data_IF_488394633194
#
_entry.id   IF_488394633194
#
_cell.length_a   1.000
_cell.length_b   1.000
_cell.length_c   1.000
_cell.angle_alpha   90.00
_cell.angle_beta   90.00
_cell.angle_gamma   90.00
#
_symmetry.space_group_name_H-M   'P 1'
#
loop_
_entity.id
_entity.type
_entity.pdbx_description
1 polymer ?
#
# COMPACT_ATOMS: atom_id res chain seq x y z
N UNK A 1 41.34 -1.49 -16.66
CA UNK A 1 40.28 -0.71 -16.93
C UNK A 1 38.82 -1.03 -16.03
N UNK A 2 38.67 -0.88 -15.02
CA UNK A 2 37.56 -1.12 -14.48
C UNK A 2 36.25 -0.65 -15.29
N UNK A 3 35.38 -1.48 -15.17
CA UNK A 3 34.51 -1.27 -16.30
C UNK A 3 33.36 -0.27 -15.49
N UNK A 4 32.56 0.86 -16.12
CA UNK A 4 31.79 1.80 -15.12
C UNK A 4 30.35 0.88 -15.04
N UNK A 5 30.01 0.54 -13.54
CA UNK A 5 28.76 -0.03 -12.87
C UNK A 5 27.43 1.10 -13.38
N UNK A 6 27.06 0.56 -14.31
CA UNK A 6 25.63 0.87 -14.44
C UNK A 6 24.70 1.28 -13.59
N UNK A 7 24.20 2.83 -12.94
CA UNK A 7 23.38 3.47 -12.50
C UNK A 7 22.26 3.27 -12.85
N UNK A 8 21.58 2.25 -12.02
CA UNK A 8 19.98 1.48 -12.40
C UNK A 8 19.71 2.88 -11.70
N UNK A 9 19.11 3.49 -12.74
CA UNK A 9 17.73 4.52 -12.65
C UNK A 9 17.18 4.30 -11.66
N UNK A 10 16.85 4.93 -10.51
CA UNK A 10 15.63 4.45 -9.78
C UNK A 10 14.14 4.19 -10.86
N UNK A 11 13.69 3.27 -10.77
CA UNK A 11 12.56 2.95 -11.29
C UNK A 11 11.59 3.75 -10.14
N UNK A 12 11.61 4.80 -10.35
CA UNK A 12 9.88 5.54 -10.07
C UNK A 12 9.17 4.25 -10.45
N UNK A 13 8.07 3.57 -9.36
CA UNK A 13 7.09 2.82 -9.32
C UNK A 13 6.65 4.03 -9.04
N UNK A 14 6.26 4.94 -9.86
CA UNK A 14 4.90 5.59 -9.89
C UNK A 14 3.68 4.33 -10.55
N UNK A 15 3.15 4.39 -9.28
CA UNK A 15 1.85 3.07 -9.87
C UNK A 15 1.23 3.87 -10.59
N UNK A 16 1.11 3.62 -11.46
CA UNK A 16 -0.16 3.71 -12.02
C UNK A 16 -1.46 3.22 -11.18
N UNK A 17 -1.72 4.24 -10.47
CA UNK A 17 -3.09 4.63 -9.92
C UNK A 17 -3.99 4.47 -11.40
N UNK A 18 -4.18 3.04 -12.08
CA UNK A 18 -5.19 2.68 -12.96
C UNK A 18 -6.10 3.00 -11.42
N UNK A 19 -7.28 3.78 -11.77
CA UNK A 19 -8.30 3.86 -11.05
C UNK A 19 -8.91 2.71 -11.70
N UNK A 20 -9.03 1.60 -10.84
CA UNK A 20 -9.69 0.49 -11.35
C UNK A 20 -11.06 0.58 -10.85
N UNK A 21 -12.31 1.65 -11.51
CA UNK A 21 -13.23 1.66 -11.05
C UNK A 21 -13.73 1.43 -10.06
N UNK A 22 -14.18 2.05 -9.27
CA UNK A 22 -14.80 2.02 -7.60
C UNK A 22 -16.14 0.62 -7.61
N UNK A 23 -14.92 -0.13 -7.52
CA UNK A 23 -16.05 -1.58 -7.45
C UNK A 23 -16.87 -1.15 -5.75
N UNK A 24 -17.77 -0.51 -5.74
CA UNK A 24 -18.42 -0.53 -4.29
C UNK A 24 -18.89 -1.91 -4.14
N UNK A 25 -18.09 -2.42 -2.93
CA UNK A 25 -18.78 -3.78 -2.57
C UNK A 25 -19.21 -3.02 -1.35
N UNK A 26 -20.29 -4.21 -1.27
CA UNK A 26 -21.52 -3.82 -0.20
C UNK A 26 -20.87 -4.49 1.41
N UNK A 27 -19.94 -5.86 0.92
CA UNK A 27 -18.98 -6.31 2.27
C UNK A 27 -18.13 -7.45 1.81
N UNK A 28 -16.65 -6.85 2.46
CA UNK A 28 -15.31 -7.47 1.79
C UNK A 28 -15.24 -7.52 3.43
N UNK A 29 -13.81 -8.33 3.45
CA UNK A 29 -12.83 -8.65 4.65
C UNK A 29 -11.72 -7.98 4.84
N UNK A 30 -11.20 -7.31 5.39
CA UNK A 30 -10.00 -6.23 5.41
C UNK A 30 -8.90 -7.51 6.20
N UNK A 31 -7.78 -7.79 5.49
CA UNK A 31 -6.63 -8.55 6.42
C UNK A 31 -5.55 -7.39 6.77
N UNK A 32 -5.62 -7.37 8.09
CA UNK A 32 -4.33 -6.36 8.41
C UNK A 32 -2.94 -7.21 8.88
N UNK A 33 -2.35 -7.41 8.16
CA UNK A 33 -0.55 -7.50 8.53
C UNK A 33 -0.06 -6.76 9.47
N UNK A 34 0.05 -7.00 10.56
CA UNK A 34 1.12 -6.22 11.49
C UNK A 34 2.04 -6.84 11.74
N UNK A 35 3.27 -6.27 11.76
CA UNK A 35 4.89 -6.39 12.25
C UNK A 35 5.30 -5.20 12.74
N UNK A 36 6.58 -5.43 13.49
CA UNK A 36 7.82 -4.41 13.75
C UNK A 36 7.60 -3.39 13.09
N UNK A 37 8.23 -3.91 12.13
CA UNK A 37 8.54 -2.97 10.86
C UNK A 37 7.47 -2.56 10.05
N UNK A 38 6.43 -2.89 9.96
CA UNK A 38 5.83 -2.56 8.84
C UNK A 38 4.05 -2.82 9.37
N UNK A 39 3.14 -2.14 8.99
CA UNK A 39 1.97 -2.88 9.06
C UNK A 39 0.93 -2.67 7.13
N UNK A 40 0.69 -3.66 6.72
CA UNK A 40 -0.02 -3.69 5.74
C UNK A 40 -1.55 -4.06 5.37
N UNK A 41 -2.49 -3.64 4.90
CA UNK A 41 -3.78 -3.36 5.14
C UNK A 41 -4.00 -3.46 3.40
N UNK A 42 -4.77 -4.49 3.35
CA UNK A 42 -5.47 -5.37 2.45
C UNK A 42 -7.14 -5.62 2.17
N UNK A 43 -7.53 -4.43 1.60
CA UNK A 43 -9.06 -5.06 1.72
C UNK A 43 -9.40 -5.68 0.12
N UNK A 44 -10.29 -7.15 0.55
CA UNK A 44 -10.81 -7.84 0.03
C UNK A 44 -12.03 -7.75 -0.31
N UNK A 45 -12.72 -8.65 -1.33
CA UNK A 45 -13.56 -9.07 -1.41
C UNK A 45 -13.74 -10.51 -0.75
N UNK A 46 -14.94 -11.28 -0.40
CA UNK A 46 -15.32 -12.27 0.34
C UNK A 46 -15.14 -13.95 -1.21
N UNK A 47 -14.93 -13.28 -2.05
CA UNK A 47 -14.08 -14.65 -3.15
C UNK A 47 -12.67 -14.35 -3.23
N UNK A 48 -11.80 -13.75 -2.15
CA UNK A 48 -10.53 -12.84 -2.30
C UNK A 48 -10.14 -12.36 -3.01
N UNK A 49 -10.80 -11.68 -3.76
CA UNK A 49 -10.20 -10.62 -4.47
C UNK A 49 -9.49 -9.21 -3.72
N UNK A 50 -8.12 -9.16 -4.59
CA UNK A 50 -7.70 -7.72 -3.66
C UNK A 50 -8.33 -6.17 -4.40
N UNK A 51 -8.85 -5.55 -3.74
CA UNK A 51 -9.79 -3.97 -4.33
C UNK A 51 -8.67 -3.14 -3.93
N UNK A 52 -7.93 -2.93 -2.83
CA UNK A 52 -6.97 -1.68 -2.54
C UNK A 52 -6.03 -2.33 -1.41
N UNK A 53 -4.75 -1.86 -1.43
CA UNK A 53 -4.20 -2.26 -0.57
C UNK A 53 -3.00 -0.95 -0.39
N UNK A 54 -2.51 -0.93 1.17
CA UNK A 54 -1.73 0.17 1.34
C UNK A 54 -0.77 -0.26 2.20
N UNK A 55 0.20 0.42 2.57
CA UNK A 55 1.10 0.30 4.04
C UNK A 55 2.16 1.46 3.73
N UNK A 56 2.72 1.28 4.91
CA UNK A 56 3.47 2.75 5.09
C UNK A 56 4.50 3.47 4.37
N UNK A 57 5.00 2.37 3.57
CA UNK A 57 5.80 2.98 2.52
C UNK A 57 4.91 3.96 1.18
N UNK A 58 3.86 3.16 1.34
CA UNK A 58 2.70 3.67 0.21
C UNK A 58 2.38 5.22 0.70
N UNK A 59 2.25 5.83 1.85
CA UNK A 59 2.21 6.88 2.72
C UNK A 59 3.54 7.78 2.61
N UNK A 60 4.63 7.37 2.04
CA UNK A 60 5.78 8.22 1.81
C UNK A 60 6.34 8.27 3.66
N UNK A 61 6.02 7.28 4.69
CA UNK A 61 6.86 6.78 5.70
C UNK A 61 7.77 6.05 5.54
N UNK A 62 9.36 6.83 5.86
CA UNK A 62 10.54 5.74 5.51
C UNK A 62 11.54 5.74 6.68
N UNK A 63 12.28 4.37 6.68
CA UNK A 63 13.06 3.65 7.75
C UNK A 63 11.75 3.48 8.92
N UNK A 64 12.04 3.81 10.00
CA UNK A 64 12.17 3.48 12.27
C UNK A 64 10.56 4.23 12.21
N UNK A 65 10.40 5.04 10.96
CA UNK A 65 9.13 5.62 11.17
C UNK A 65 7.63 4.94 10.55
N UNK A 66 8.23 3.48 10.06
CA UNK A 66 7.11 2.71 9.12
C UNK A 66 6.53 1.82 9.68
N UNK A 67 7.07 1.40 11.05
CA UNK A 67 6.34 1.06 12.17
C UNK A 67 5.57 1.23 13.56
N UNK A 68 5.89 2.69 12.81
CA UNK A 68 4.61 3.36 14.22
C UNK A 68 3.23 3.01 13.97
N UNK A 69 2.34 3.62 14.77
CA UNK A 69 0.79 3.53 15.21
C UNK A 69 0.62 4.62 14.00
N UNK A 70 1.30 5.50 13.83
CA UNK A 70 0.53 7.47 13.09
C UNK A 70 0.68 6.06 11.65
N UNK A 71 1.53 5.83 11.26
CA UNK A 71 2.03 4.93 9.89
C UNK A 71 0.54 4.34 9.62
N UNK A 72 0.78 3.25 10.76
CA UNK A 72 -0.57 2.19 10.18
C UNK A 72 -1.76 3.40 9.83
N UNK A 73 -2.33 4.21 10.85
CA UNK A 73 -3.31 4.84 10.73
C UNK A 73 -3.41 5.55 9.73
N UNK A 74 -2.47 5.88 9.11
CA UNK A 74 -2.62 6.93 7.86
C UNK A 74 -2.45 5.61 6.53
N UNK A 75 -1.90 4.55 7.09
CA UNK A 75 -2.21 3.82 5.51
C UNK A 75 -3.67 3.30 5.60
N UNK A 76 -4.43 3.22 6.79
CA UNK A 76 -5.71 2.49 7.02
C UNK A 76 -6.75 3.34 6.21
N UNK A 77 -6.18 5.02 6.48
CA UNK A 77 -7.46 5.95 5.71
C UNK A 77 -6.96 5.98 4.54
N UNK A 78 -6.00 6.06 3.89
CA UNK A 78 -6.06 5.38 2.17
C UNK A 78 -6.07 4.29 1.43
N UNK A 79 -6.44 3.22 2.25
CA UNK A 79 -6.82 2.16 1.50
C UNK A 79 -7.93 2.18 1.85
N UNK A 80 -9.03 2.67 2.69
CA UNK A 80 -10.39 2.78 2.93
C UNK A 80 -11.15 3.97 2.37
N UNK A 81 -10.30 5.10 1.75
CA UNK A 81 -11.10 5.76 1.05
C UNK A 81 -11.37 5.87 -0.20
N UNK A 82 -10.70 4.98 -0.83
CA UNK A 82 -10.72 4.52 -2.48
C UNK A 82 -12.14 3.61 -2.55
N UNK A 83 -12.43 3.00 -1.19
CA UNK A 83 -13.74 2.02 -1.29
C UNK A 83 -15.06 2.65 -0.76
N UNK A 84 -14.92 3.59 0.18
CA UNK A 84 -15.78 4.22 0.73
C UNK A 84 -16.62 5.61 -0.52
N UNK A 85 -15.69 6.28 -0.83
CA UNK A 85 -16.40 6.96 -1.74
C UNK A 85 -16.37 6.56 -3.53
#
# INVERSE_FOLDING_TARGET
MPKPIPKVGSRKNGRSSAQKSACRIPKGVIHVQASFNNTIITVTNLRGQVISWSFADTCRFKGTTRGTPFAAQTATRNTIRPVVD
#
